data_IF_716410558420
#
_entry.id   IF_716410558420
#
_cell.length_a   1.000
_cell.length_b   1.000
_cell.length_c   1.000
_cell.angle_alpha   90.00
_cell.angle_beta   90.00
_cell.angle_gamma   90.00
#
_symmetry.space_group_name_H-M   'P 1'
#
loop_
_entity.id
_entity.type
_entity.pdbx_description
1 polymer ?
#
# COMPACT_ATOMS: atom_id res chain seq x y z
N UNK A 1 9.89 -1.01 24.59
CA UNK A 1 9.04 -1.72 23.91
C UNK A 1 7.17 -1.09 23.84
N UNK A 2 6.38 -0.60 24.65
CA UNK A 2 5.27 0.22 24.79
C UNK A 2 5.10 0.84 23.04
N UNK A 3 6.10 1.99 22.89
CA UNK A 3 6.30 2.66 21.44
C UNK A 3 6.34 1.83 20.46
N UNK A 4 6.74 0.80 20.60
CA UNK A 4 6.98 -0.36 19.42
C UNK A 4 5.69 -0.58 19.30
N UNK A 5 4.89 -1.37 19.90
CA UNK A 5 3.40 -1.80 20.09
C UNK A 5 2.72 -0.88 19.73
N UNK A 6 2.46 0.15 20.13
CA UNK A 6 1.91 1.21 19.57
C UNK A 6 1.34 1.30 18.27
N UNK A 7 3.40 1.85 17.69
CA UNK A 7 3.71 1.59 16.28
C UNK A 7 3.05 0.68 15.22
N UNK A 8 2.96 -0.56 15.76
CA UNK A 8 2.62 -1.80 15.30
C UNK A 8 1.34 -1.60 15.48
N UNK A 9 0.28 -1.41 16.25
CA UNK A 9 -0.87 -1.28 16.01
C UNK A 9 -1.59 0.16 15.06
N UNK A 10 -0.84 1.07 15.27
CA UNK A 10 -1.36 2.40 14.29
C UNK A 10 -0.87 1.85 13.03
N UNK A 11 0.36 1.37 12.82
CA UNK A 11 0.79 0.39 11.22
C UNK A 11 -0.29 -0.35 10.47
N UNK A 12 -1.35 -1.33 11.72
CA UNK A 12 -1.95 -2.11 11.41
C UNK A 12 -3.46 -1.15 11.34
N UNK A 13 -3.80 -0.77 11.38
CA UNK A 13 -5.03 0.35 11.43
C UNK A 13 -4.78 0.82 10.40
N UNK A 14 -3.71 1.97 9.91
CA UNK A 14 -3.50 2.05 8.34
C UNK A 14 -3.64 1.46 7.40
N UNK A 15 -3.18 -0.39 7.65
CA UNK A 15 -3.45 -1.19 6.57
C UNK A 15 -4.80 -1.69 6.61
N UNK A 16 -5.45 -1.65 7.27
CA UNK A 16 -7.14 -1.81 7.10
C UNK A 16 -7.81 -0.68 6.64
N UNK A 17 -7.40 0.72 6.88
CA UNK A 17 -7.92 1.76 6.10
C UNK A 17 -7.66 1.98 4.59
N UNK A 18 -6.68 1.31 3.76
CA UNK A 18 -6.15 1.02 2.53
C UNK A 18 -6.80 0.02 2.05
N UNK A 19 -6.94 -0.97 2.69
CA UNK A 19 -6.94 -2.40 1.99
C UNK A 19 -8.53 -2.59 1.44
N UNK A 20 -9.71 -1.51 1.86
CA UNK A 20 -10.77 -1.70 0.70
C UNK A 20 -10.55 -1.12 -0.48
N UNK A 21 -9.60 0.10 -0.29
CA UNK A 21 -9.37 0.80 -1.79
C UNK A 21 -8.55 -0.46 -2.84
N UNK A 22 -7.41 -0.67 -2.13
CA UNK A 22 -6.96 -2.05 -2.74
C UNK A 22 -7.55 -2.84 -3.43
N UNK A 23 -8.35 -3.89 -2.53
CA UNK A 23 -9.28 -4.76 -2.84
C UNK A 23 -10.25 -4.18 -3.86
N UNK A 24 -10.63 -3.70 -4.07
CA UNK A 24 -11.89 -2.73 -4.64
C UNK A 24 -10.86 -2.68 -6.04
N UNK A 25 -9.96 -1.85 -5.90
CA UNK A 25 -8.86 -1.40 -7.62
C UNK A 25 -8.61 -2.65 -7.65
N UNK A 26 -8.30 -3.73 -7.41
CA UNK A 26 -7.78 -4.95 -8.27
C UNK A 26 -8.80 -5.51 -8.76
N UNK A 27 -10.20 -6.34 -8.00
CA UNK A 27 -11.60 -6.46 -8.62
C UNK A 27 -12.15 -5.53 -9.86
N UNK A 28 -11.96 -4.16 -9.58
CA UNK A 28 -12.49 -3.01 -10.70
C UNK A 28 -11.48 -3.59 -12.01
N UNK A 29 -9.98 -3.54 -11.53
CA UNK A 29 -9.43 -4.11 -13.32
C UNK A 29 -9.40 -5.60 -13.52
N UNK A 30 -9.51 -6.26 -12.86
CA UNK A 30 -10.01 -7.79 -13.45
C UNK A 30 -11.30 -8.01 -14.15
N UNK A 31 -12.00 -7.06 -13.47
CA UNK A 31 -13.38 -7.02 -14.55
C UNK A 31 -13.21 -6.55 -15.65
N UNK A 32 -12.62 -5.05 -15.14
CA UNK A 32 -12.22 -4.26 -17.10
C UNK A 32 -11.75 -5.29 -18.07
N UNK A 33 -11.17 -6.29 -17.57
CA UNK A 33 -10.31 -6.85 -18.42
C UNK A 33 -8.86 -6.63 -18.93
N UNK A 34 -8.57 -5.57 -17.98
CA UNK A 34 -6.78 -5.24 -17.32
C UNK A 34 -6.34 -6.51 -17.43
N UNK A 35 -5.11 -6.36 -18.36
CA UNK A 35 -4.04 -7.62 -18.28
C UNK A 35 -3.76 -7.92 -17.00
N UNK A 36 -3.85 -9.49 -17.01
CA UNK A 36 -3.46 -9.90 -15.54
C UNK A 36 -1.74 -9.39 -15.16
N UNK A 37 -0.77 -9.30 -16.14
CA UNK A 37 0.28 -9.80 -15.73
C UNK A 37 0.61 -7.79 -15.18
N UNK A 38 -0.38 -7.11 -15.44
CA UNK A 38 0.11 -5.58 -15.17
C UNK A 38 -0.90 -5.50 -13.99
N UNK A 39 -1.91 -6.07 -13.57
CA UNK A 39 -2.92 -6.60 -12.65
C UNK A 39 -1.64 -7.24 -11.30
N UNK A 40 -0.80 -7.96 -11.59
CA UNK A 40 -0.07 -8.96 -10.93
C UNK A 40 0.99 -8.28 -10.48
N UNK A 41 1.47 -7.26 -11.44
CA UNK A 41 2.89 -6.49 -11.28
C UNK A 41 2.51 -5.28 -10.09
N UNK A 42 1.34 -4.45 -10.57
CA UNK A 42 0.84 -3.85 -9.64
C UNK A 42 0.55 -4.13 -8.21
N UNK A 43 0.15 -5.42 -8.01
CA UNK A 43 -0.39 -6.26 -6.64
C UNK A 43 0.80 -6.19 -6.00
N UNK A 44 2.04 -6.86 -6.56
CA UNK A 44 3.21 -6.89 -6.27
C UNK A 44 4.06 -5.74 -5.78
N UNK A 45 4.26 -5.22 -6.68
CA UNK A 45 4.35 -3.76 -6.26
C UNK A 45 3.81 -3.29 -5.05
N UNK A 46 2.51 -2.91 -4.81
CA UNK A 46 2.07 -2.95 -3.96
C UNK A 46 2.40 -3.15 -2.38
N UNK A 47 2.35 -4.76 -2.19
CA UNK A 47 2.84 -5.85 -1.29
C UNK A 47 3.98 -5.15 -0.79
N UNK A 48 4.94 -5.13 -1.61
CA UNK A 48 6.16 -4.96 -1.64
C UNK A 48 6.27 -3.18 -0.75
N UNK A 49 5.65 -2.39 -1.51
CA UNK A 49 5.57 -0.91 -0.30
C UNK A 49 5.03 -1.49 0.75
N UNK A 50 3.69 -1.94 0.96
CA UNK A 50 3.24 -1.94 2.41
C UNK A 50 4.16 -2.89 3.45
N UNK A 51 5.04 -3.77 3.11
CA UNK A 51 5.85 -4.26 3.61
C UNK A 51 6.83 -3.91 4.19
N UNK A 52 7.32 -2.75 3.19
CA UNK A 52 8.50 -1.68 3.66
C UNK A 52 8.25 -0.31 4.44
N UNK A 53 7.18 -0.16 4.05
CA UNK A 53 6.11 0.68 5.10
C UNK A 53 5.68 0.10 6.55
N UNK A 54 5.72 -0.90 6.86
CA UNK A 54 5.08 -1.73 8.28
C UNK A 54 6.44 -1.15 8.84
N UNK A 55 7.88 -1.90 8.07
CA UNK A 55 9.25 -2.23 8.32
C UNK A 55 9.66 -1.13 8.80
N UNK A 56 9.84 0.41 8.14
CA UNK A 56 10.05 1.61 8.16
C UNK A 56 9.04 2.12 9.61
N UNK A 57 7.70 1.91 10.04
CA UNK A 57 7.12 2.04 10.74
C UNK A 57 7.33 2.07 12.02
N UNK A 58 7.82 0.10 12.15
CA UNK A 58 7.93 0.05 13.67
C UNK A 58 9.56 0.02 14.19
N UNK A 59 10.37 0.39 13.04
CA UNK A 59 11.91 0.08 13.33
C UNK A 59 12.22 1.33 13.48
N UNK A 60 11.99 1.64 11.98
CA UNK A 60 12.38 3.02 11.75
C UNK A 60 12.25 4.39 12.19
N UNK A 61 10.85 4.30 12.63
CA UNK A 61 10.05 5.23 13.63
C UNK A 61 10.82 5.63 14.94
N UNK A 62 11.45 5.38 15.97
CA UNK A 62 12.09 5.77 16.68
C UNK A 62 12.96 7.09 16.21
N UNK A 63 13.92 6.61 15.33
CA UNK A 63 14.48 8.12 15.00
C UNK A 63 13.88 8.57 13.86
N UNK A 64 13.98 9.99 14.50
CA UNK A 64 13.36 11.17 13.48
C UNK A 64 13.65 11.45 12.20
N UNK A 65 14.73 11.37 12.21
CA UNK A 65 15.58 11.69 10.70
C UNK A 65 14.97 10.50 9.83
N UNK A 66 14.50 9.30 10.03
CA UNK A 66 14.05 8.72 9.11
C UNK A 66 12.37 8.35 8.93
N UNK A 67 11.89 8.86 10.18
CA UNK A 67 10.46 8.86 9.99
C UNK A 67 9.78 9.53 8.33
N UNK A 68 10.59 10.34 7.59
CA UNK A 68 10.14 10.23 6.24
C UNK A 68 9.55 9.39 5.48
N UNK A 69 10.70 8.06 5.25
CA UNK A 69 10.58 7.02 4.47
C UNK A 69 9.62 6.17 4.73
N UNK A 70 8.39 6.37 5.76
CA UNK A 70 7.30 6.00 6.03
C UNK A 70 6.35 6.24 4.92
N UNK A 71 6.50 7.68 5.23
CA UNK A 71 5.80 8.48 4.23
C UNK A 71 5.87 8.30 2.87
N UNK A 72 7.02 7.51 2.42
CA UNK A 72 7.48 7.58 0.78
C UNK A 72 6.63 6.08 0.47
N UNK A 73 7.17 5.29 1.41
CA UNK A 73 6.41 3.85 1.03
C UNK A 73 4.73 4.04 0.73
N UNK A 74 4.28 5.05 1.71
CA UNK A 74 2.96 4.90 1.84
C UNK A 74 2.38 5.41 0.11
N UNK A 75 2.64 6.65 -0.14
CA UNK A 75 2.37 7.24 -0.66
C UNK A 75 2.75 6.64 -2.59
N UNK A 76 3.84 5.34 -2.34
CA UNK A 76 4.30 4.85 -3.52
C UNK A 76 2.94 3.92 -3.45
N UNK A 77 2.48 3.29 -2.47
CA UNK A 77 1.59 2.27 -2.06
C UNK A 77 0.36 2.93 -2.58
N UNK A 78 -0.26 3.49 -2.11
CA UNK A 78 -1.28 4.86 -2.71
C UNK A 78 -1.36 4.98 -3.80
N UNK A 79 0.04 5.61 -4.73
CA UNK A 79 -0.34 5.60 -6.17
C UNK A 79 -0.13 4.04 -7.14
N UNK A 80 0.44 2.91 -6.64
CA UNK A 80 -0.27 2.04 -7.28
C UNK A 80 -1.54 1.62 -7.18
N UNK A 81 -1.90 1.48 -6.33
CA UNK A 81 -3.62 1.50 -5.95
C UNK A 81 -4.75 2.16 -7.05
N UNK A 82 -4.63 3.51 -6.77
CA UNK A 82 -4.66 4.49 -8.10
C UNK A 82 -4.60 4.41 -9.52
N UNK A 83 -3.69 3.55 -9.45
CA UNK A 83 -3.19 3.15 -11.09
C UNK A 83 -4.14 1.68 -11.33
N UNK A 84 -4.34 0.78 -10.50
CA UNK A 84 -4.80 0.00 -10.32
C UNK A 84 -6.61 0.58 -10.83
N UNK A 85 -7.10 1.30 -10.55
CA UNK A 85 -8.68 2.12 -10.46
C UNK A 85 -8.33 3.15 -11.82
N UNK A 86 -7.51 3.51 -12.35
CA UNK A 86 -7.60 4.25 -13.44
C UNK A 86 -7.10 3.64 -14.55
N UNK A 87 -6.03 2.27 -14.36
CA UNK A 87 -6.40 1.62 -15.86
C UNK A 87 -8.15 0.95 -15.64
N UNK A 88 -8.73 0.01 -14.63
CA UNK A 88 -9.76 -0.08 -14.67
C UNK A 88 -10.99 0.64 -15.32
N UNK A 89 -10.78 2.69 -15.19
CA UNK A 89 -11.65 3.34 -15.71
C UNK A 89 -11.29 3.58 -17.39
N UNK A 90 -9.84 3.12 -17.86
CA UNK A 90 -9.74 3.22 -19.54
C UNK A 90 -10.13 2.42 -19.83
N UNK A 91 -10.43 0.96 -19.48
CA UNK A 91 -10.79 -0.01 -19.93
C UNK A 91 -12.34 -0.72 -19.95
N UNK A 92 -12.89 0.04 -19.11
CA UNK A 92 -14.16 0.09 -18.97
C UNK A 92 -15.24 0.91 -20.26
#
# INVERSE_FOLDING_TARGET
LQQRLLRAKSASENGFESLGFYAGGVIAANQAGVPVATINALTLGYLACRLAFVFAYIELGANRRLTGVRSLFWAMSTGLCITLWVKAGFKA
#
